data_IF_590314187051
#
_entry.id   IF_590314187051
#
_cell.length_a   1.000
_cell.length_b   1.000
_cell.length_c   1.000
_cell.angle_alpha   90.00
_cell.angle_beta   90.00
_cell.angle_gamma   90.00
#
_symmetry.space_group_name_H-M   'P 1'
#
loop_
_entity.id
_entity.type
_entity.pdbx_description
1 polymer ?
#
# COMPACT_ATOMS: atom_id res chain seq x y z
N UNK A 1 -10.20 8.79 2.91
CA UNK A 1 -9.62 7.22 3.17
C UNK A 1 -9.37 6.86 4.98
N UNK A 2 -9.65 6.01 5.08
CA UNK A 2 -9.83 5.36 6.72
C UNK A 2 -9.01 3.96 6.73
N UNK A 3 -8.28 3.72 7.66
CA UNK A 3 -7.61 2.26 8.02
C UNK A 3 -8.46 1.18 8.38
N UNK A 4 -8.84 0.15 7.86
CA UNK A 4 -9.44 -0.70 8.39
C UNK A 4 -9.30 -2.13 8.95
N UNK A 5 -7.69 -2.21 8.33
CA UNK A 5 -7.01 -3.71 8.68
C UNK A 5 -5.97 -3.74 8.16
N UNK A 6 -5.04 -4.94 8.97
CA UNK A 6 -3.68 -4.25 8.19
C UNK A 6 -3.51 -5.96 8.71
N UNK A 7 -2.49 -6.63 8.17
CA UNK A 7 -2.20 -7.87 8.61
C UNK A 7 -1.06 -8.48 7.41
N UNK A 8 0.16 -9.49 7.76
CA UNK A 8 1.13 -9.34 7.90
C UNK A 8 1.17 -11.08 7.29
N UNK A 9 1.61 -11.56 5.60
CA UNK A 9 1.41 -13.03 5.52
C UNK A 9 2.72 -13.06 4.48
N UNK A 10 3.41 -14.20 4.53
CA UNK A 10 4.95 -14.19 3.80
C UNK A 10 5.62 -13.30 3.58
N UNK A 11 6.10 -12.77 4.44
CA UNK A 11 7.02 -11.54 4.82
C UNK A 11 7.00 -10.32 4.10
N UNK A 12 5.57 -10.42 3.62
CA UNK A 12 4.69 -8.88 3.17
C UNK A 12 3.68 -8.39 4.21
N UNK A 13 3.77 -7.11 4.81
CA UNK A 13 3.06 -6.49 5.51
C UNK A 13 1.98 -6.06 3.83
N UNK A 14 0.38 -6.25 4.60
CA UNK A 14 -1.03 -5.89 3.71
C UNK A 14 -1.37 -4.47 4.50
N UNK A 15 -2.20 -3.58 3.81
CA UNK A 15 -3.17 -2.99 4.78
C UNK A 15 -4.04 -2.28 3.69
N UNK A 16 -5.35 -2.35 4.33
CA UNK A 16 -6.31 -2.40 3.39
C UNK A 16 -6.95 -0.82 4.06
N UNK A 17 -7.40 -0.02 3.28
CA UNK A 17 -8.08 1.43 3.50
C UNK A 17 -9.33 1.14 3.30
N UNK A 18 -10.33 1.90 3.65
CA UNK A 18 -11.16 2.25 3.13
C UNK A 18 -11.80 3.54 3.11
N UNK A 19 -12.12 4.16 1.43
CA UNK A 19 -12.81 5.46 1.13
C UNK A 19 -14.35 5.46 0.65
N UNK A 20 -14.69 6.74 1.57
CA UNK A 20 -16.44 6.72 1.44
C UNK A 20 -16.52 7.29 0.28
N UNK A 21 -15.95 8.46 -0.98
CA UNK A 21 -15.57 8.89 -1.75
C UNK A 21 -15.27 7.95 -3.17
N UNK A 22 -14.51 7.12 -2.86
CA UNK A 22 -14.84 6.07 -4.14
C UNK A 22 -15.69 4.89 -4.94
N UNK A 23 -15.76 5.45 -6.01
CA UNK A 23 -17.63 5.00 -6.42
C UNK A 23 -17.24 3.35 -6.73
N UNK A 24 -16.02 2.97 -6.84
CA UNK A 24 -16.48 1.62 -7.53
C UNK A 24 -16.18 0.62 -6.10
N UNK A 25 -15.43 0.09 -5.33
CA UNK A 25 -14.85 -0.52 -4.40
C UNK A 25 -15.00 -0.05 -2.84
N UNK A 26 -14.63 0.90 -3.00
CA UNK A 26 -14.52 1.75 -1.87
C UNK A 26 -13.57 1.19 -0.93
N UNK A 27 -12.92 -0.10 -1.30
CA UNK A 27 -11.82 -0.19 -0.51
C UNK A 27 -10.65 -0.84 -1.53
N UNK A 28 -9.24 -0.05 -0.83
CA UNK A 28 -8.07 -0.36 -1.60
C UNK A 28 -7.11 -1.27 -0.86
N UNK A 29 -6.44 -1.88 -1.47
CA UNK A 29 -5.16 -2.81 -0.91
C UNK A 29 -3.95 -2.23 -0.94
N UNK A 30 -3.07 -2.07 0.09
CA UNK A 30 -1.80 -1.71 0.23
C UNK A 30 -0.82 -2.40 0.67
N UNK A 31 0.24 -3.05 -0.31
CA UNK A 31 1.74 -3.46 0.05
C UNK A 31 2.68 -2.58 1.00
N UNK A 32 2.73 -2.71 2.22
CA UNK A 32 4.07 -1.46 2.89
C UNK A 32 4.96 -2.68 3.19
N UNK A 33 6.29 -2.16 3.08
CA UNK A 33 7.53 -2.66 3.55
C UNK A 33 8.36 -1.21 4.43
N UNK A 34 8.75 -0.87 5.87
CA UNK A 34 9.26 0.12 6.31
C UNK A 34 10.66 -0.68 5.78
N UNK A 35 12.03 0.76 5.35
CA UNK A 35 12.76 0.25 4.79
C UNK A 35 14.14 0.82 5.49
N UNK A 36 14.06 2.00 6.19
CA UNK A 36 14.61 2.44 7.52
C UNK A 36 13.97 3.09 8.54
N UNK A 37 14.37 3.55 9.73
CA UNK A 37 13.62 3.89 10.79
C UNK A 37 13.01 5.24 10.32
N UNK A 38 13.08 6.12 9.71
CA UNK A 38 12.25 6.88 9.08
C UNK A 38 11.47 6.93 7.52
N UNK A 39 11.71 6.02 7.04
CA UNK A 39 11.17 5.68 5.10
C UNK A 39 10.41 4.26 5.64
N UNK A 40 9.50 4.72 4.66
CA UNK A 40 8.07 3.53 4.99
C UNK A 40 7.75 3.81 3.30
N UNK A 41 7.64 2.17 2.35
CA UNK A 41 7.93 2.67 1.09
C UNK A 41 6.15 1.65 1.09
N UNK A 42 5.63 2.00 0.37
CA UNK A 42 4.36 1.26 -0.05
C UNK A 42 3.30 1.29 -1.76
N UNK A 43 2.89 0.31 -2.06
CA UNK A 43 2.10 0.46 -3.37
C UNK A 43 0.88 -0.15 -3.05
N UNK A 44 0.17 0.84 -4.29
CA UNK A 44 -1.63 0.57 -4.11
C UNK A 44 -1.89 -0.36 -5.14
N UNK A 45 -2.57 -1.35 -4.64
CA UNK A 45 -3.03 -2.06 -5.75
C UNK A 45 -4.13 -1.20 -6.58
N UNK A 46 -4.33 -2.03 -8.04
CA UNK A 46 -5.42 -1.46 -9.00
C UNK A 46 -7.08 -1.38 -8.56
N UNK A 47 -7.06 -2.65 -7.98
CA UNK A 47 -8.07 -3.18 -7.07
C UNK A 47 -8.44 -3.57 -5.68
N UNK A 48 -9.52 -3.55 -5.42
CA UNK A 48 -9.95 -4.06 -4.05
C UNK A 48 -9.05 -5.08 -3.53
N UNK A 49 -8.04 -5.94 -4.21
CA UNK A 49 -7.32 -6.93 -3.29
C UNK A 49 -6.00 -6.78 -3.95
N UNK A 50 -5.40 -7.12 -3.42
CA UNK A 50 -3.68 -6.93 -3.50
C UNK A 50 -3.25 -8.18 -4.58
N UNK A 51 -2.63 -7.86 -5.63
CA UNK A 51 -1.86 -8.81 -6.79
C UNK A 51 -1.16 -9.95 -6.17
N UNK A 52 -1.05 -10.92 -6.27
CA UNK A 52 -0.04 -12.06 -5.90
C UNK A 52 1.79 -11.56 -6.28
N UNK A 53 1.67 -10.52 -7.54
CA UNK A 53 2.90 -10.31 -8.27
C UNK A 53 3.30 -8.74 -7.63
N UNK A 54 2.56 -8.62 -6.87
CA UNK A 54 2.38 -7.17 -6.19
C UNK A 54 3.21 -6.90 -5.12
N UNK A 55 4.70 -6.09 -5.54
CA UNK A 55 5.54 -5.86 -3.97
C UNK A 55 5.58 -4.58 -3.52
N UNK A 56 5.50 -3.89 -2.29
CA UNK A 56 6.14 -2.36 -2.02
C UNK A 56 7.05 -1.65 -2.86
N UNK A 57 7.48 -2.16 -3.95
CA UNK A 57 7.99 -1.64 -4.92
C UNK A 57 7.20 -1.14 -6.26
N UNK A 58 6.27 -1.75 -6.76
CA UNK A 58 5.67 -2.37 -7.53
C UNK A 58 4.68 -0.88 -8.12
N UNK A 59 4.79 -0.48 -9.07
CA UNK A 59 4.22 1.04 -9.77
C UNK A 59 3.24 0.68 -10.67
N UNK A 60 3.54 -0.65 -11.31
CA UNK A 60 2.48 -0.43 -12.71
C UNK A 60 1.47 -1.82 -12.85
N UNK A 61 0.80 -1.49 -13.68
CA UNK A 61 -0.18 -2.19 -14.10
C UNK A 61 0.35 -3.54 -14.11
N UNK A 62 1.37 -3.98 -15.06
CA UNK A 62 1.80 -5.13 -15.32
C UNK A 62 1.89 -5.72 -13.74
N UNK A 63 2.47 -4.85 -12.80
CA UNK A 63 2.91 -5.45 -11.59
C UNK A 63 1.29 -5.73 -10.42
N UNK A 64 0.37 -5.30 -11.08
CA UNK A 64 -0.90 -5.42 -10.23
C UNK A 64 -1.31 -3.79 -9.14
N UNK A 65 -0.10 -2.98 -9.45
CA UNK A 65 -0.13 -1.80 -8.76
C UNK A 65 -0.55 -0.56 -9.53
N UNK A 66 -1.09 0.49 -9.17
CA UNK A 66 -1.37 1.62 -9.37
C UNK A 66 -0.99 2.57 -9.17
N UNK A 67 0.02 3.00 -8.07
CA UNK A 67 0.55 3.55 -7.22
C UNK A 67 1.71 3.17 -6.37
N UNK A 68 3.23 3.65 -6.06
CA UNK A 68 3.98 3.38 -5.65
C UNK A 68 4.22 5.00 -4.71
N UNK A 69 4.51 5.09 -3.46
CA UNK A 69 4.56 5.99 -2.44
C UNK A 69 5.78 5.92 -1.34
N UNK A 70 6.90 6.46 -1.72
CA UNK A 70 8.18 6.97 -0.64
C UNK A 70 7.96 7.79 -0.13
N UNK A 71 7.89 7.39 1.39
CA UNK A 71 7.27 8.46 2.61
C UNK A 71 8.69 8.37 3.79
N UNK A 72 9.18 9.45 3.50
CA UNK A 72 10.21 10.03 4.29
C UNK A 72 9.60 11.10 5.51
N UNK A 73 10.16 9.96 6.65
CA UNK A 73 9.80 11.11 7.88
C UNK A 73 11.08 12.17 8.20
N UNK A 74 11.24 13.18 7.91
CA UNK A 74 12.60 14.16 8.79
C UNK A 74 12.23 14.79 10.21
N UNK A 75 12.53 14.00 10.75
CA UNK A 75 12.90 14.84 12.17
C UNK A 75 13.51 16.40 11.95
N UNK A 76 12.36 17.02 11.92
CA UNK A 76 12.83 18.31 12.80
C UNK A 76 12.96 18.67 13.80
N UNK A 77 14.15 19.26 14.42
CA UNK A 77 14.96 19.72 15.42
C UNK A 77 14.25 21.03 15.48
#
# INVERSE_FOLDING_TARGET
MKCIGYWKENLKSYLITYDELDAFTKFRCWVYQRADLNRILMSMAIGPFCALNQDWKSYNYTEGAAVALDMREYERE
#
